data_IF_501989275061
#
_entry.id   IF_501989275061
#
_cell.length_a   1.000
_cell.length_b   1.000
_cell.length_c   1.000
_cell.angle_alpha   90.00
_cell.angle_beta   90.00
_cell.angle_gamma   90.00
#
_symmetry.space_group_name_H-M   'P 1'
#
loop_
_entity.id
_entity.type
_entity.pdbx_description
1 polymer ?
#
# COMPACT_ATOMS: atom_id res chain seq x y z
N UNK A 1 -3.07 26.52 -10.77
CA UNK A 1 -2.98 27.36 -9.73
C UNK A 1 -2.06 26.55 -8.66
N UNK A 2 -1.09 27.48 -7.61
CA UNK A 2 -1.16 26.97 -6.28
C UNK A 2 -1.92 25.68 -5.65
N UNK A 3 -1.67 24.69 -5.27
CA UNK A 3 -2.17 24.04 -4.21
C UNK A 3 -1.29 24.00 -3.32
N UNK A 4 -1.87 24.60 -2.02
CA UNK A 4 -1.21 24.73 -0.96
C UNK A 4 -1.44 23.64 -0.05
N UNK A 5 -2.91 23.52 0.32
CA UNK A 5 -3.92 22.34 0.25
C UNK A 5 -2.66 20.72 0.58
N UNK A 6 -2.83 20.53 -0.74
CA UNK A 6 -1.71 18.94 -1.13
C UNK A 6 -0.41 18.87 0.04
N UNK A 7 -0.12 19.92 0.51
CA UNK A 7 1.17 19.85 1.64
C UNK A 7 0.61 19.26 2.46
N UNK A 8 -1.18 19.65 3.11
CA UNK A 8 -1.21 19.29 4.16
C UNK A 8 -2.20 17.96 4.20
N UNK A 9 -2.09 17.35 2.91
CA UNK A 9 -2.97 16.28 3.04
C UNK A 9 -1.96 15.11 3.18
N UNK A 10 -0.29 15.20 2.28
CA UNK A 10 0.80 14.61 2.53
C UNK A 10 0.71 14.51 3.99
N UNK A 11 1.20 15.84 4.89
CA UNK A 11 1.27 15.54 5.92
C UNK A 11 0.50 14.61 6.62
N UNK A 12 -0.87 14.44 6.43
CA UNK A 12 -1.95 13.42 6.86
C UNK A 12 -1.46 11.91 6.58
N UNK A 13 -1.10 11.49 5.91
CA UNK A 13 -0.22 10.50 5.53
C UNK A 13 0.96 9.82 6.55
N UNK A 14 1.73 11.09 6.63
CA UNK A 14 2.71 11.41 7.41
C UNK A 14 2.39 11.05 9.47
N UNK A 15 1.72 11.68 9.52
CA UNK A 15 0.77 11.55 10.92
C UNK A 15 -0.04 10.38 10.98
N UNK A 16 -0.78 9.76 10.49
CA UNK A 16 -1.54 8.41 9.87
C UNK A 16 0.01 6.91 10.38
N UNK A 17 1.41 7.36 9.99
CA UNK A 17 2.20 6.54 9.91
C UNK A 17 2.97 6.79 11.10
N UNK A 18 3.13 7.70 12.23
CA UNK A 18 3.58 8.07 12.91
C UNK A 18 2.46 7.32 14.28
N UNK A 19 0.99 7.45 14.10
CA UNK A 19 0.08 6.94 14.67
C UNK A 19 0.32 5.76 15.08
N UNK A 20 -0.17 4.66 13.68
CA UNK A 20 0.20 3.40 13.50
C UNK A 20 1.74 2.90 14.04
N UNK A 21 2.95 3.08 13.66
CA UNK A 21 4.15 3.04 14.42
C UNK A 21 3.84 3.28 15.88
N UNK A 22 3.35 4.82 16.63
CA UNK A 22 3.09 4.27 18.12
C UNK A 22 1.99 3.10 18.45
N UNK A 23 1.12 2.76 17.73
CA UNK A 23 -0.02 1.75 18.45
C UNK A 23 1.07 0.39 18.26
N UNK A 24 1.88 0.59 17.47
CA UNK A 24 2.43 -1.00 16.91
C UNK A 24 3.59 -1.16 18.20
N UNK A 25 4.12 -0.13 18.25
CA UNK A 25 5.25 -0.18 19.21
C UNK A 25 4.41 -0.22 20.95
N UNK A 26 3.05 0.22 21.04
CA UNK A 26 2.33 -0.41 22.52
C UNK A 26 1.81 -1.69 22.08
N UNK A 27 1.66 -2.41 21.60
CA UNK A 27 1.64 -3.42 21.12
C UNK A 27 2.45 -4.88 21.85
N UNK A 28 2.24 -5.60 22.84
CA UNK A 28 2.88 -6.20 23.25
C UNK A 28 2.70 -7.68 22.60
N UNK A 29 1.66 -8.13 21.14
CA UNK A 29 1.41 -9.09 21.03
C UNK A 29 2.04 -9.62 20.38
N UNK A 30 3.01 -10.29 20.11
CA UNK A 30 3.84 -11.36 19.51
C UNK A 30 3.47 -11.97 17.90
N UNK A 31 2.19 -11.23 17.32
CA UNK A 31 1.75 -11.55 16.50
C UNK A 31 3.55 -11.60 15.41
N UNK A 32 2.41 -12.49 14.71
CA UNK A 32 3.82 -12.65 12.98
C UNK A 32 3.22 -11.93 12.16
N UNK A 33 1.86 -11.43 11.86
CA UNK A 33 1.21 -10.26 11.14
C UNK A 33 0.86 -9.00 11.31
N UNK A 34 0.70 -8.42 10.32
CA UNK A 34 0.35 -6.68 10.96
C UNK A 34 -0.86 -6.75 10.63
N UNK A 35 -1.60 -5.38 11.95
CA UNK A 35 -2.80 -5.21 11.49
C UNK A 35 -2.80 -3.83 11.23
N UNK A 36 -3.59 -3.72 10.22
CA UNK A 36 -3.71 -2.47 8.98
C UNK A 36 -2.20 -3.07 7.95
N UNK A 37 -2.33 -1.76 7.16
CA UNK A 37 -1.38 -1.84 5.97
C UNK A 37 0.08 -1.02 7.06
N UNK A 38 1.16 -2.28 6.82
CA UNK A 38 2.51 -1.70 7.61
C UNK A 38 3.03 -0.46 6.57
N UNK A 39 3.80 0.33 7.84
CA UNK A 39 4.50 1.43 6.94
C UNK A 39 5.48 1.33 6.14
N UNK A 40 6.20 0.67 6.19
CA UNK A 40 6.78 0.18 5.01
C UNK A 40 6.10 -0.27 3.93
N UNK A 41 5.24 -1.12 3.83
CA UNK A 41 4.11 -1.31 2.63
C UNK A 41 3.49 0.02 2.38
N UNK A 42 3.24 0.72 2.89
CA UNK A 42 2.55 2.56 2.61
C UNK A 42 4.01 3.25 1.81
N UNK A 43 4.92 3.14 1.99
CA UNK A 43 6.32 3.95 2.31
C UNK A 43 6.31 3.53 0.18
N UNK A 44 6.17 2.10 0.30
CA UNK A 44 6.88 1.45 -1.08
C UNK A 44 5.67 1.81 -2.36
N UNK A 45 4.29 1.88 -1.33
CA UNK A 45 3.20 1.94 -2.49
C UNK A 45 3.31 3.68 -2.69
N UNK A 46 3.45 4.50 -1.89
CA UNK A 46 4.13 6.04 -2.07
C UNK A 46 5.07 5.69 -3.34
N UNK A 47 6.19 5.37 -3.27
CA UNK A 47 7.55 5.23 -4.00
C UNK A 47 7.38 4.79 -5.23
N UNK A 48 6.92 4.08 -5.70
CA UNK A 48 6.19 3.04 -6.88
C UNK A 48 5.16 3.95 -7.74
N UNK A 49 4.37 4.65 -7.17
CA UNK A 49 3.58 5.77 -7.79
C UNK A 49 4.15 6.97 -8.40
N UNK A 50 5.52 7.15 -7.23
CA UNK A 50 6.25 8.77 -7.62
C UNK A 50 6.90 8.31 -8.89
N UNK A 51 7.56 7.24 -8.96
CA UNK A 51 8.35 7.13 -9.68
C UNK A 51 8.20 6.19 -11.25
N UNK A 52 6.98 6.19 -11.17
CA UNK A 52 6.03 6.00 -12.47
C UNK A 52 5.57 6.86 -13.02
N UNK A 53 4.97 8.31 -11.88
CA UNK A 53 4.80 9.44 -12.69
C UNK A 53 6.05 10.15 -13.37
N UNK A 54 7.33 9.79 -12.20
CA UNK A 54 8.08 10.81 -12.49
C UNK A 54 9.03 10.16 -14.05
N UNK A 55 8.74 9.13 -15.16
CA UNK A 55 8.60 8.76 -15.81
C UNK A 55 8.79 9.73 -17.29
N UNK A 56 9.23 10.29 -18.22
CA UNK A 56 9.34 11.40 -19.06
C UNK A 56 8.21 11.11 -19.64
N UNK A 57 7.72 10.32 -20.35
CA UNK A 57 6.32 9.60 -21.28
C UNK A 57 5.16 9.87 -20.11
N UNK A 58 5.27 9.59 -18.38
CA UNK A 58 4.04 9.40 -17.80
C UNK A 58 3.70 10.85 -17.27
N UNK A 59 4.88 11.48 -17.37
CA UNK A 59 5.08 12.98 -16.81
C UNK A 59 4.36 14.09 -18.06
N UNK A 60 4.63 13.77 -19.19
CA UNK A 60 4.46 14.39 -20.04
C UNK A 60 2.85 14.02 -20.25
N UNK A 61 2.69 13.00 -20.46
CA UNK A 61 1.10 12.71 -20.50
C UNK A 61 0.11 13.19 -19.14
N UNK A 62 0.82 13.39 -18.53
CA UNK A 62 -0.07 13.95 -17.34
C UNK A 62 -0.05 15.38 -17.07
N UNK A 63 0.96 16.29 -17.96
CA UNK A 63 0.83 17.70 -17.68
C UNK A 63 0.25 17.84 -19.44
N UNK A 64 -0.47 17.05 -19.91
CA UNK A 64 -1.39 17.74 -21.28
C UNK A 64 -2.79 17.50 -20.78
N UNK A 65 -2.97 17.38 -19.37
CA UNK A 65 -4.30 16.96 -18.47
C UNK A 65 -4.74 18.60 -18.75
N UNK A 66 -6.05 19.14 -19.07
CA UNK A 66 -6.71 20.68 -18.73
C UNK A 66 -7.91 20.25 -18.46
N UNK A 67 -8.62 20.98 -17.85
CA UNK A 67 -9.95 21.60 -17.55
C UNK A 67 -10.38 20.53 -16.72
N UNK A 68 -11.53 19.53 -16.94
CA UNK A 68 -12.31 18.39 -16.15
C UNK A 68 -11.15 17.17 -16.24
N UNK A 69 -10.65 17.00 -16.67
CA UNK A 69 -9.37 15.93 -16.57
C UNK A 69 -8.16 16.24 -15.71
N UNK A 70 -8.12 17.30 -15.71
CA UNK A 70 -7.23 17.95 -14.22
C UNK A 70 -7.49 18.13 -13.15
N UNK A 71 -9.04 18.01 -13.08
CA UNK A 71 -9.59 18.27 -11.84
C UNK A 71 -9.90 17.23 -11.35
N UNK A 72 -10.78 15.92 -12.30
CA UNK A 72 -10.26 14.41 -12.06
C UNK A 72 -9.28 13.84 -11.23
N UNK A 73 -7.83 14.60 -12.08
CA UNK A 73 -6.64 13.78 -11.79
C UNK A 73 -6.26 13.75 -10.40
N UNK A 74 -6.17 15.76 -9.84
CA UNK A 74 -6.20 15.91 -8.57
C UNK A 74 -6.97 15.23 -7.31
N UNK A 75 -8.41 15.20 -7.68
CA UNK A 75 -9.15 14.22 -6.89
C UNK A 75 -9.07 13.00 -6.82
N UNK A 76 -8.58 12.34 -7.49
CA UNK A 76 -7.87 10.97 -7.58
C UNK A 76 -6.77 11.04 -6.69
N UNK A 77 -5.63 11.71 -6.88
CA UNK A 77 -4.40 11.84 -5.84
C UNK A 77 -4.83 12.04 -4.50
N UNK A 78 -6.25 12.86 -4.14
CA UNK A 78 -6.71 13.27 -3.20
C UNK A 78 -7.07 11.95 -2.51
N UNK A 79 -8.08 11.15 -2.99
CA UNK A 79 -8.98 10.14 -2.87
C UNK A 79 -7.56 8.73 -2.48
N UNK A 80 -6.99 9.16 -3.02
CA UNK A 80 -5.86 8.08 -2.93
C UNK A 80 -4.89 8.38 -1.56
N UNK A 81 -4.56 8.97 -1.67
CA UNK A 81 -3.81 9.94 0.08
C UNK A 81 -4.41 9.16 0.92
N UNK A 82 -6.53 9.45 0.92
CA UNK A 82 -7.02 9.66 2.08
C UNK A 82 -6.88 7.69 2.13
N UNK A 83 -7.37 7.01 1.00
CA UNK A 83 -7.46 5.80 0.87
C UNK A 83 -5.98 5.48 2.01
N UNK A 84 -4.99 5.42 1.42
CA UNK A 84 -3.40 5.13 2.22
C UNK A 84 -3.48 5.60 3.76
N UNK A 85 -4.03 6.67 4.34
CA UNK A 85 -4.92 6.92 5.57
C UNK A 85 -5.32 6.06 6.27
N UNK A 86 -6.22 5.40 5.62
CA UNK A 86 -7.19 5.02 6.08
C UNK A 86 -7.24 3.47 6.23
N UNK A 87 -6.59 2.67 4.87
CA UNK A 87 -6.06 1.52 4.64
C UNK A 87 -4.59 1.02 6.06
N UNK A 88 -4.02 1.86 6.85
CA UNK A 88 -3.05 1.76 7.32
C UNK A 88 -3.64 1.73 9.05
N UNK A 89 -4.87 2.49 8.63
CA UNK A 89 -5.18 2.39 10.12
C UNK A 89 -6.42 1.58 10.38
N UNK A 90 -6.77 0.70 9.36
CA UNK A 90 -7.64 -0.12 9.81
C UNK A 90 -7.30 -1.46 10.65
N UNK A 91 -8.38 -2.60 10.56
CA UNK A 91 -8.22 -3.31 11.92
C UNK A 91 -7.73 -4.79 10.49
N UNK A 92 -7.67 -5.05 9.29
CA UNK A 92 -8.03 -5.82 8.92
C UNK A 92 -5.98 -6.46 8.86
N UNK A 93 -5.92 -7.84 8.99
CA UNK A 93 -4.99 -8.71 9.07
C UNK A 93 -4.11 -8.66 7.67
N UNK A 94 -2.66 -8.02 7.65
CA UNK A 94 -1.77 -8.21 6.76
C UNK A 94 -0.59 -9.37 7.09
N UNK A 95 -0.47 -10.04 5.71
CA UNK A 95 0.84 -11.35 6.11
C UNK A 95 1.55 -10.50 6.20
N UNK A 96 2.35 -10.81 7.16
CA UNK A 96 4.28 -10.33 7.04
C UNK A 96 5.59 -11.41 6.09
N UNK A 97 5.82 -10.99 5.39
CA UNK A 97 6.74 -11.60 4.71
C UNK A 97 8.09 -12.38 5.55
N UNK A 98 7.86 -12.05 6.71
CA UNK A 98 9.00 -12.48 7.77
C UNK A 98 8.51 -13.91 7.67
N UNK A 99 9.76 -14.97 8.00
CA UNK A 99 9.51 -16.10 7.67
C UNK A 99 8.97 -16.97 8.96
N UNK A 100 8.55 -18.38 8.53
CA UNK A 100 7.26 -18.99 9.32
C UNK A 100 5.83 -19.32 9.23
N UNK A 101 4.88 -19.39 9.91
CA UNK A 101 3.62 -19.58 10.25
C UNK A 101 2.58 -20.52 9.39
N UNK A 102 1.38 -20.89 8.78
CA UNK A 102 1.07 -22.04 8.16
C UNK A 102 1.48 -21.79 6.91
N UNK A 103 0.99 -22.93 6.18
CA UNK A 103 1.71 -23.58 4.60
C UNK A 103 0.83 -22.36 3.96
N UNK A 104 -0.32 -22.17 4.07
CA UNK A 104 -0.74 -21.27 3.36
C UNK A 104 -0.43 -20.30 3.02
N UNK A 105 0.19 -19.30 4.26
CA UNK A 105 0.91 -17.94 4.40
C UNK A 105 2.05 -18.16 3.79
N UNK A 106 2.83 -19.31 3.62
CA UNK A 106 3.96 -19.34 3.06
C UNK A 106 3.12 -19.55 1.31
N UNK A 107 2.61 -19.74 1.39
CA UNK A 107 2.53 -20.31 -0.36
C UNK A 107 1.71 -18.63 -1.24
N UNK A 108 0.93 -18.01 -0.01
CA UNK A 108 0.75 -16.16 -0.32
C UNK A 108 1.98 -15.79 -0.40
N UNK A 109 2.64 -16.28 0.10
CA UNK A 109 4.30 -15.15 0.28
C UNK A 109 4.76 -15.31 -1.05
N UNK A 110 5.19 -16.77 -1.68
CA UNK A 110 5.41 -17.14 -2.68
C UNK A 110 4.90 -16.80 -4.07
N UNK A 111 3.06 -16.48 -4.25
CA UNK A 111 2.93 -16.01 -4.74
C UNK A 111 2.85 -14.59 -5.13
N UNK A 112 2.67 -13.81 -3.93
CA UNK A 112 3.40 -12.06 -3.87
C UNK A 112 4.36 -11.88 -4.69
N UNK A 113 5.64 -12.62 -4.14
CA UNK A 113 7.07 -12.45 -4.70
C UNK A 113 7.28 -13.21 -5.95
N UNK A 114 6.09 -13.78 -6.51
CA UNK A 114 6.28 -14.64 -8.28
C UNK A 114 5.76 -13.51 -8.76
N UNK A 115 4.44 -12.63 -8.11
CA UNK A 115 3.83 -11.65 -8.92
C UNK A 115 4.76 -10.77 -9.25
N UNK A 116 5.42 -10.37 -8.29
CA UNK A 116 5.99 -8.94 -8.40
C UNK A 116 7.67 -9.13 -9.08
N UNK A 117 8.36 -10.68 -9.03
CA UNK A 117 9.10 -10.51 -10.58
C UNK A 117 8.70 -10.85 -11.65
N UNK A 118 7.18 -11.23 -12.01
CA UNK A 118 6.37 -11.21 -13.18
C UNK A 118 6.21 -10.09 -13.55
N UNK A 119 5.42 -9.31 -12.63
CA UNK A 119 5.21 -7.90 -13.25
C UNK A 119 6.25 -6.67 -13.22
N UNK A 120 7.32 -6.79 -13.01
CA UNK A 120 8.97 -5.97 -13.30
C UNK A 120 8.84 -5.54 -14.56
N UNK A 121 8.85 -6.70 -15.55
CA UNK A 121 8.96 -6.16 -17.26
C UNK A 121 7.94 -5.81 -17.79
N UNK A 122 6.73 -5.77 -17.50
CA UNK A 122 5.15 -5.24 -17.71
C UNK A 122 5.23 -3.96 -17.44
N UNK A 123 5.25 -3.58 -16.35
CA UNK A 123 5.02 -2.39 -15.02
C UNK A 123 6.05 -1.21 -14.51
N UNK A 124 7.52 -2.14 -14.29
CA UNK A 124 8.44 -1.04 -14.26
C UNK A 124 8.29 -0.96 -12.75
N UNK A 125 8.80 0.07 -12.56
CA UNK A 125 8.34 0.79 -11.09
C UNK A 125 7.07 1.23 -10.03
N UNK A 126 6.60 0.72 -10.87
CA UNK A 126 4.45 0.62 -10.65
C UNK A 126 4.21 -0.54 -10.45
N UNK A 127 5.15 -1.46 -10.45
CA UNK A 127 5.14 -2.81 -9.80
C UNK A 127 5.29 -3.16 -8.24
N UNK A 128 5.75 -2.08 -8.08
CA UNK A 128 5.91 -1.97 -6.66
C UNK A 128 4.42 -1.71 -5.69
N UNK A 129 3.53 -0.62 -6.35
CA UNK A 129 2.46 -0.01 -5.90
C UNK A 129 1.44 -0.99 -6.27
N UNK A 130 1.50 -1.72 -7.10
CA UNK A 130 0.78 -2.69 -7.41
C UNK A 130 0.29 -3.87 -6.44
N UNK A 131 2.22 -4.36 -6.15
CA UNK A 131 2.11 -5.62 -5.45
C UNK A 131 1.61 -5.25 -4.26
N UNK A 132 2.08 -3.45 -3.69
CA UNK A 132 1.52 -3.62 -2.39
C UNK A 132 0.03 -2.98 -1.84
N UNK A 133 -0.89 -3.39 -3.48
CA UNK A 133 -2.26 -2.81 -3.68
C UNK A 133 -2.47 -4.31 -3.01
N UNK A 134 -1.99 -5.10 -3.54
CA UNK A 134 -2.48 -6.60 -3.32
C UNK A 134 -2.32 -7.63 -2.72
N UNK A 135 -1.50 -6.68 -1.61
CA UNK A 135 -1.11 -7.82 -0.13
C UNK A 135 -2.38 -8.07 0.59
N UNK A 136 -3.17 -6.91 0.91
CA UNK A 136 -4.37 -7.17 1.61
C UNK A 136 -4.91 -8.10 1.08
N UNK A 137 -5.75 -7.96 0.05
CA UNK A 137 -6.04 -9.39 -0.74
C UNK A 137 -5.55 -10.51 -0.71
N UNK A 138 -4.65 -10.87 -1.10
CA UNK A 138 -3.63 -12.42 -0.85
C UNK A 138 -4.04 -12.44 0.41
N UNK A 139 -3.17 -11.72 1.34
CA UNK A 139 -3.82 -11.98 2.54
C UNK A 139 -5.29 -12.19 3.34
N UNK A 140 -5.82 -11.85 3.14
CA UNK A 140 -7.33 -12.07 3.11
C UNK A 140 -7.32 -13.56 3.09
N UNK A 141 -7.03 -13.94 1.94
CA UNK A 141 -7.32 -15.34 1.06
C UNK A 141 -6.20 -16.60 1.77
N UNK A 142 -5.04 -15.52 2.25
CA UNK A 142 -4.22 -17.27 3.17
C UNK A 142 -4.08 -17.00 4.50
N UNK A 143 -4.52 -15.62 5.32
CA UNK A 143 -4.91 -15.79 6.71
C UNK A 143 -5.91 -16.48 7.00
N UNK A 144 -7.31 -16.26 5.82
CA UNK A 144 -8.63 -16.82 6.39
C UNK A 144 -9.23 -18.39 7.55
N UNK A 145 -8.04 -18.83 7.49
CA UNK A 145 -8.47 -20.68 8.18
C UNK A 145 -7.35 -20.24 9.22
N UNK A 146 -6.50 -19.52 9.84
CA UNK A 146 -5.81 -19.55 11.27
C UNK A 146 -7.22 -19.28 12.02
N UNK A 147 -7.87 -18.55 11.53
CA UNK A 147 -9.20 -17.93 12.84
C UNK A 147 -10.20 -19.16 13.10
N UNK A 148 -10.03 -20.32 12.22
CA UNK A 148 -11.08 -21.56 12.30
C UNK A 148 -10.40 -22.36 13.38
N UNK A 149 -8.93 -22.38 13.56
CA UNK A 149 -8.18 -23.44 14.37
C UNK A 149 -8.24 -22.99 16.14
N UNK A 150 -9.08 -22.15 16.32
CA UNK A 150 -9.23 -21.65 18.03
C UNK A 150 -11.10 -22.09 17.58
N UNK A 151 -11.18 -23.09 17.80
CA UNK A 151 -13.00 -23.57 18.63
C UNK A 151 -12.59 -24.80 18.66
#
# INVERSE_FOLDING_TARGET
MPQPWAMLIGALVTASSIYRLGVFNLKEDGDKDFTGMPTPANALFALGLWSWMGQWENWDWMMSFEGTTLLLWHVGLVALALYTVFWQNATFKVMSLKGGGTKRRKWGQYILVGMFVIMIPFFGALTLSIIVFLLPIISAFALKNSANTIK
#
